data_IF_814662836833
#
_entry.id   IF_814662836833
#
_cell.length_a   1.000
_cell.length_b   1.000
_cell.length_c   1.000
_cell.angle_alpha   90.00
_cell.angle_beta   90.00
_cell.angle_gamma   90.00
#
_symmetry.space_group_name_H-M   'P 1'
#
loop_
_entity.id
_entity.type
_entity.pdbx_description
1 polymer ?
#
# COMPACT_ATOMS: atom_id res chain seq x y z
N UNK A 1 8.94 -9.75 -9.91
CA UNK A 1 10.63 -8.69 -9.86
C UNK A 1 11.15 -8.67 -11.28
N UNK A 2 11.42 -9.36 -11.89
CA UNK A 2 11.76 -8.90 -13.43
C UNK A 2 10.91 -8.02 -14.07
N UNK A 3 9.38 -8.28 -14.04
CA UNK A 3 8.56 -7.20 -14.76
C UNK A 3 9.18 -5.73 -14.24
N UNK A 4 8.83 -4.99 -12.81
CA UNK A 4 9.49 -4.64 -12.01
C UNK A 4 10.64 -3.78 -12.82
N UNK A 5 11.71 -4.52 -12.16
CA UNK A 5 13.30 -4.33 -12.76
C UNK A 5 12.81 -3.49 -14.68
N UNK A 6 12.56 -4.13 -15.28
CA UNK A 6 12.08 -3.80 -17.39
C UNK A 6 11.32 -2.60 -16.68
N UNK A 7 10.12 -2.69 -16.43
CA UNK A 7 8.94 -0.88 -16.04
C UNK A 7 10.62 -0.04 -15.46
N UNK A 8 10.93 -0.30 -14.73
CA UNK A 8 11.64 0.24 -13.33
C UNK A 8 12.75 1.03 -14.84
N UNK A 9 13.52 0.29 -15.52
CA UNK A 9 14.82 0.72 -16.21
C UNK A 9 13.87 1.17 -17.58
N UNK A 10 13.08 1.08 -18.16
CA UNK A 10 12.53 1.58 -19.37
C UNK A 10 12.08 2.93 -18.92
N UNK A 11 11.35 3.34 -17.57
CA UNK A 11 11.27 4.56 -16.87
C UNK A 11 12.51 5.55 -16.81
N UNK A 12 13.66 5.11 -16.71
CA UNK A 12 14.57 5.62 -16.51
C UNK A 12 15.61 5.98 -17.38
N UNK A 13 15.30 5.31 -18.94
CA UNK A 13 15.91 5.50 -20.06
C UNK A 13 15.08 6.35 -21.36
N UNK A 14 13.60 6.41 -21.03
CA UNK A 14 12.32 7.48 -21.47
C UNK A 14 13.19 9.16 -21.84
N UNK A 15 13.92 9.62 -20.14
CA UNK A 15 14.51 10.60 -20.59
C UNK A 15 15.66 10.78 -21.27
N UNK A 16 16.61 9.91 -21.48
CA UNK A 16 17.88 9.75 -22.22
C UNK A 16 17.89 9.36 -24.00
N UNK A 17 16.10 9.20 -23.72
CA UNK A 17 15.61 9.37 -25.51
C UNK A 17 15.06 10.49 -25.85
N UNK A 18 15.76 11.71 -25.07
CA UNK A 18 14.59 12.83 -25.50
C UNK A 18 13.31 13.15 -25.41
N UNK A 19 12.95 12.22 -24.38
CA UNK A 19 11.37 12.72 -24.16
C UNK A 19 11.23 13.10 -22.84
N UNK A 20 12.16 13.71 -21.91
CA UNK A 20 11.88 14.62 -21.06
C UNK A 20 13.50 15.21 -20.76
N UNK A 21 13.50 16.49 -20.52
CA UNK A 21 14.60 17.37 -20.48
C UNK A 21 14.94 17.66 -18.60
N UNK A 22 15.77 17.21 -18.15
CA UNK A 22 16.66 17.63 -17.06
C UNK A 22 17.04 19.05 -17.10
N UNK A 23 16.03 19.71 -15.87
CA UNK A 23 16.82 21.11 -15.85
C UNK A 23 17.55 21.00 -14.86
N UNK A 24 18.75 22.49 -14.41
CA UNK A 24 19.20 22.65 -13.33
C UNK A 24 18.02 22.94 -12.62
N UNK A 25 17.70 22.79 -11.36
CA UNK A 25 16.93 23.70 -10.63
C UNK A 25 17.89 24.20 -9.02
N UNK A 26 17.59 25.05 -8.38
CA UNK A 26 18.29 25.63 -6.92
C UNK A 26 18.75 24.65 -6.15
N UNK A 27 17.77 23.05 -6.47
CA UNK A 27 17.74 21.98 -5.37
C UNK A 27 18.44 21.05 -6.29
N UNK A 28 18.82 21.46 -7.35
CA UNK A 28 19.46 20.11 -7.88
C UNK A 28 19.07 19.54 -9.45
N UNK A 29 19.42 18.84 -9.92
CA UNK A 29 19.31 18.53 -11.63
C UNK A 29 17.78 17.71 -10.99
N UNK A 30 16.96 18.39 -11.96
CA UNK A 30 15.26 17.56 -11.79
C UNK A 30 14.70 17.49 -13.33
N UNK A 31 13.75 17.00 -13.25
CA UNK A 31 12.85 16.98 -14.50
C UNK A 31 11.96 18.78 -14.86
N UNK A 32 12.15 18.52 -15.89
CA UNK A 32 11.33 19.92 -15.72
C UNK A 32 9.77 19.60 -16.14
N UNK A 33 8.95 20.58 -15.43
CA UNK A 33 7.75 20.66 -14.92
C UNK A 33 6.77 21.00 -16.09
N UNK A 34 7.45 20.81 -16.98
CA UNK A 34 6.95 21.43 -18.19
C UNK A 34 6.78 20.33 -19.16
N UNK A 35 7.32 19.48 -19.11
CA UNK A 35 7.39 18.24 -19.89
C UNK A 35 6.04 16.79 -19.60
N UNK A 36 5.37 16.49 -20.33
CA UNK A 36 3.94 15.61 -20.39
C UNK A 36 4.86 14.54 -19.73
N UNK A 37 6.18 14.10 -19.71
CA UNK A 37 6.79 12.65 -19.26
C UNK A 37 6.36 12.92 -17.58
N UNK A 38 6.13 14.03 -16.62
CA UNK A 38 5.97 14.32 -15.36
C UNK A 38 4.70 13.86 -15.24
N UNK A 39 3.56 13.92 -15.98
CA UNK A 39 2.38 13.70 -15.85
C UNK A 39 1.96 12.01 -15.64
N UNK A 40 2.87 11.39 -17.13
CA UNK A 40 3.21 10.11 -17.50
C UNK A 40 3.77 9.22 -15.93
N UNK A 41 4.71 9.87 -15.35
CA UNK A 41 5.19 8.77 -14.23
C UNK A 41 3.95 9.08 -12.97
N UNK A 42 3.25 10.32 -12.79
CA UNK A 42 2.24 10.87 -11.79
C UNK A 42 1.02 9.45 -12.07
N UNK A 43 0.62 9.36 -13.41
CA UNK A 43 -0.23 8.70 -13.45
C UNK A 43 -0.01 7.03 -13.44
N UNK A 44 1.54 6.62 -13.70
CA UNK A 44 1.91 5.23 -13.28
C UNK A 44 1.92 5.20 -11.80
N UNK A 45 2.48 5.88 -11.15
CA UNK A 45 2.89 5.97 -9.76
C UNK A 45 1.17 6.13 -8.94
N UNK A 46 0.56 6.72 -9.50
CA UNK A 46 -0.50 6.80 -8.73
C UNK A 46 -1.68 5.59 -8.92
N UNK A 47 -1.39 5.12 -10.80
CA UNK A 47 -2.06 3.38 -10.66
C UNK A 47 -1.62 2.55 -9.59
N UNK A 48 -0.09 2.56 -9.80
CA UNK A 48 0.63 1.09 -8.84
C UNK A 48 0.19 1.59 -7.15
N UNK A 49 -0.04 2.71 -6.93
CA UNK A 49 -0.01 3.13 -5.24
C UNK A 49 -2.18 2.49 -5.26
N UNK A 50 -2.95 2.66 -6.09
CA UNK A 50 -4.08 2.64 -6.35
C UNK A 50 -4.48 1.48 -6.15
N UNK A 51 -3.54 -0.07 -7.03
CA UNK A 51 -3.39 -1.19 -7.32
C UNK A 51 -3.12 -1.90 -5.97
N UNK A 52 -2.38 -1.17 -5.62
CA UNK A 52 -1.54 -1.37 -3.59
C UNK A 52 -2.49 -1.54 -2.91
N UNK A 53 -3.49 -0.31 -2.98
CA UNK A 53 -4.89 -0.17 -1.68
C UNK A 53 -5.57 -1.22 -2.19
N UNK A 54 -6.22 -1.35 -3.26
CA UNK A 54 -7.49 -2.28 -3.52
C UNK A 54 -7.20 -3.55 -3.41
N UNK A 55 -5.32 -3.62 -3.25
CA UNK A 55 -5.24 -5.28 -3.25
C UNK A 55 -4.61 -5.62 -1.15
N UNK A 56 -4.31 -4.34 -0.70
CA UNK A 56 -3.96 -4.24 0.27
C UNK A 56 -5.10 -4.34 1.79
N UNK A 57 -6.36 -3.46 0.91
CA UNK A 57 -7.63 -3.69 1.44
C UNK A 57 -7.95 -5.11 1.75
N UNK A 58 -8.04 -6.00 0.99
CA UNK A 58 -8.71 -7.03 0.97
C UNK A 58 -8.15 -8.16 1.90
N UNK A 59 -6.88 -7.99 1.69
CA UNK A 59 -5.71 -8.56 2.04
C UNK A 59 -5.77 -8.12 3.93
N UNK A 60 -5.63 -7.44 4.28
CA UNK A 60 -5.73 -6.35 5.57
C UNK A 60 -7.32 -6.94 6.20
N UNK A 61 -8.28 -7.16 5.78
CA UNK A 61 -9.67 -7.21 6.19
C UNK A 61 -9.33 -8.77 6.48
N UNK A 62 -8.79 -9.76 5.44
CA UNK A 62 -8.67 -11.15 5.52
C UNK A 62 -7.73 -11.45 6.49
N UNK A 63 -6.76 -10.72 6.62
CA UNK A 63 -6.02 -11.40 7.91
C UNK A 63 -6.80 -10.42 9.22
N UNK A 64 -7.99 -9.53 9.34
CA UNK A 64 -8.44 -9.42 10.40
C UNK A 64 -9.58 -10.47 10.81
N UNK A 65 -10.25 -11.00 9.72
CA UNK A 65 -11.37 -11.87 9.62
C UNK A 65 -11.18 -12.83 9.66
N UNK A 66 -10.03 -13.49 9.20
CA UNK A 66 -9.19 -14.74 9.33
C UNK A 66 -8.95 -14.68 10.65
N UNK A 67 -9.50 -15.61 11.85
CA UNK A 67 -9.62 -16.94 13.23
C UNK A 67 -9.12 -16.02 14.20
N UNK A 68 -7.82 -14.85 13.88
CA UNK A 68 -7.18 -15.06 15.36
C UNK A 68 -8.07 -13.64 16.30
N UNK A 69 -8.88 -12.77 15.36
CA UNK A 69 -9.46 -12.07 16.33
C UNK A 69 -10.68 -12.54 17.07
N UNK A 70 -11.31 -13.18 16.58
CA UNK A 70 -12.67 -14.29 16.71
C UNK A 70 -12.31 -14.97 17.97
N UNK A 71 -11.03 -15.77 17.97
CA UNK A 71 -10.92 -16.76 18.92
C UNK A 71 -10.44 -15.62 20.78
N UNK A 72 -9.51 -14.71 20.44
CA UNK A 72 -9.43 -13.56 20.98
C UNK A 72 -10.46 -12.97 21.58
N UNK A 73 -11.71 -12.47 21.13
CA UNK A 73 -13.11 -12.30 21.01
C UNK A 73 -13.70 -13.28 22.41
N UNK A 74 -13.91 -14.70 21.76
CA UNK A 74 -14.41 -15.58 22.41
C UNK A 74 -13.95 -15.83 23.84
N UNK A 75 -12.61 -16.06 23.70
CA UNK A 75 -11.20 -15.70 24.84
C UNK A 75 -12.06 -14.85 26.01
N UNK A 76 -12.20 -13.76 25.70
CA UNK A 76 -12.33 -12.40 26.19
C UNK A 76 -14.21 -12.35 26.70
N UNK A 77 -14.44 -12.93 26.13
CA UNK A 77 -15.95 -13.15 26.34
C UNK A 77 -16.40 -14.49 27.44
N UNK A 78 -15.57 -15.95 27.10
CA UNK A 78 -15.67 -16.41 28.09
C UNK A 78 -15.00 -16.59 29.70
N UNK A 79 -13.82 -15.36 29.16
CA UNK A 79 -13.56 -15.09 31.09
C UNK A 79 -14.54 -13.92 31.40
N UNK A 80 -15.42 -13.02 30.91
CA UNK A 80 -16.28 -12.20 31.18
C UNK A 80 -17.58 -13.24 31.84
N UNK A 81 -17.97 -14.26 31.61
CA UNK A 81 -18.89 -14.88 31.55
C UNK A 81 -18.66 -15.65 32.75
N UNK A 82 -17.33 -16.26 32.43
CA UNK A 82 -16.70 -16.79 33.65
C UNK A 82 -16.65 -15.89 35.45
N UNK A 83 -16.47 -14.87 34.86
CA UNK A 83 -16.78 -14.10 36.50
C UNK A 83 -18.48 -13.59 37.06
N UNK A 84 -19.11 -13.86 36.51
CA UNK A 84 -20.69 -13.84 36.47
C UNK A 84 -21.31 -14.83 36.59
N UNK A 85 -20.49 -16.07 37.66
CA UNK A 85 -21.61 -16.60 38.50
C UNK A 85 -21.39 -16.37 39.85
N UNK A 86 -21.80 -15.55 40.71
CA UNK A 86 -21.98 -15.57 41.96
C UNK A 86 -23.00 -16.53 42.22
N UNK A 87 -22.63 -17.33 42.99
CA UNK A 87 -23.02 -18.58 43.44
C UNK A 87 -24.75 -18.56 43.68
N UNK A 88 -25.34 -19.72 43.19
CA UNK A 88 -26.57 -19.82 43.69
C UNK A 88 -26.21 -21.50 44.63
N UNK A 89 -26.61 -21.56 45.91
CA UNK A 89 -27.01 -22.20 46.90
C UNK A 89 -28.31 -22.22 46.56
N UNK A 90 -29.07 -23.53 46.93
CA UNK A 90 -30.31 -23.90 47.56
C UNK A 90 -30.42 -23.16 48.64
#
# INVERSE_FOLDING_TARGET
VLTVWMVSLLICILPLCGWGTYATTSWGCFMDCTSSYILFLFIVYSLCFFLLLVLSIPLIYQLLCSDEQLHLYDDYHQITRGYFSPGSPP
#
